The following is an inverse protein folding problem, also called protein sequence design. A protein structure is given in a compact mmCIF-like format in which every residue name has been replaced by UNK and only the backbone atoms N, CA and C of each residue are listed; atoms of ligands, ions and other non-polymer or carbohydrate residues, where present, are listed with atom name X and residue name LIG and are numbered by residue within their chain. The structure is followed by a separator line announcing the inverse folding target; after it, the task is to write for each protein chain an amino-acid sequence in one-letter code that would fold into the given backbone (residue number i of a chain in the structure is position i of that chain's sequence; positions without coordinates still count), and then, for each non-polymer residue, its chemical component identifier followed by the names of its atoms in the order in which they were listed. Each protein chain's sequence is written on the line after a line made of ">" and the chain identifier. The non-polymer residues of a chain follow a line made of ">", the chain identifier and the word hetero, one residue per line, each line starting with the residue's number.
data_IF_839466996425
#
_entry.id   IF_839466996425
#
_cell.length_a   1.000
_cell.length_b   1.000
_cell.length_c   1.000
_cell.angle_alpha   90.00
_cell.angle_beta   90.00
_cell.angle_gamma   90.00
#
_symmetry.space_group_name_H-M   'P 1'
#
loop_
_entity.id
_entity.type
_entity.pdbx_description
1 polymer ?
#
# COMPACT_ATOMS: atom_id res chain seq x y z
N UNK A 1 16.73 -3.83 39.06
CA UNK A 1 15.26 -3.78 38.98
C UNK A 1 14.73 -3.00 37.97
N UNK A 2 13.92 -3.07 36.66
CA UNK A 2 14.04 -4.63 36.36
C UNK A 2 14.31 -4.93 35.02
N UNK A 3 15.01 -6.33 34.68
CA UNK A 3 15.05 -6.65 33.78
C UNK A 3 14.58 -8.26 33.57
N UNK A 4 13.31 -7.91 33.33
CA UNK A 4 12.27 -9.35 33.00
C UNK A 4 10.50 -8.65 32.50
N UNK A 5 10.35 -8.88 31.22
CA UNK A 5 9.25 -8.83 31.25
C UNK A 5 9.32 -9.16 29.41
N UNK A 6 9.98 -9.51 28.98
CA UNK A 6 10.30 -9.67 27.53
C UNK A 6 10.15 -11.38 26.92
N UNK A 7 10.49 -12.68 28.09
CA UNK A 7 11.12 -13.64 27.88
C UNK A 7 9.35 -14.54 28.16
N UNK A 8 8.73 -14.16 28.44
CA UNK A 8 7.33 -15.16 28.77
C UNK A 8 5.84 -15.04 27.92
N UNK A 9 6.18 -15.24 26.57
CA UNK A 9 5.40 -15.58 25.23
C UNK A 9 6.63 -16.11 24.39
N UNK A 10 7.20 -17.01 24.39
CA UNK A 10 7.15 -18.43 23.42
C UNK A 10 6.90 -19.91 24.00
N UNK A 11 5.69 -20.17 24.22
CA UNK A 11 5.60 -21.26 24.65
C UNK A 11 4.04 -21.80 23.96
N UNK A 12 4.52 -22.20 22.67
CA UNK A 12 2.98 -23.46 22.23
C UNK A 12 1.60 -22.64 22.30
N UNK A 13 1.11 -22.20 21.09
CA UNK A 13 0.05 -22.46 20.76
C UNK A 13 -0.47 -22.05 18.95
N UNK A 14 -0.59 -22.97 18.24
CA UNK A 14 -0.78 -22.30 17.05
C UNK A 14 -2.49 -22.35 17.10
N UNK A 15 -2.57 -21.17 17.35
CA UNK A 15 -3.51 -20.58 16.62
C UNK A 15 -3.81 -19.46 15.75
N UNK A 16 -3.64 -19.79 14.98
CA UNK A 16 -4.13 -18.93 13.59
C UNK A 16 -5.40 -18.22 14.07
N UNK A 17 -5.00 -16.95 15.05
CA UNK A 17 -6.22 -15.97 15.38
C UNK A 17 -5.80 -14.38 14.94
N UNK A 18 -6.23 -14.24 14.19
CA UNK A 18 -6.27 -12.50 13.97
C UNK A 18 -6.55 -12.04 15.72
N UNK A 19 -5.41 -11.10 16.04
CA UNK A 19 -5.39 -10.64 17.27
C UNK A 19 -5.84 -9.18 16.61
N UNK A 20 -7.46 -9.43 16.83
CA UNK A 20 -7.98 -8.22 16.36
C UNK A 20 -8.03 -7.13 17.61
N UNK A 21 -7.41 -5.91 17.39
CA UNK A 21 -7.67 -4.88 18.19
C UNK A 21 -9.82 -4.57 18.35
N UNK A 22 -9.91 -4.60 19.66
CA UNK A 22 -11.10 -4.12 20.07
C UNK A 22 -11.85 -3.01 18.67
N UNK A 23 -12.40 -3.01 17.70
CA UNK A 23 -12.75 -2.81 16.30
C UNK A 23 -14.50 -2.74 16.54
N UNK A 24 -14.70 -1.55 16.76
CA UNK A 24 -16.23 -1.23 16.19
C UNK A 24 -16.60 -2.02 15.01
N UNK A 25 -17.14 -3.60 14.91
CA UNK A 25 -17.61 -3.89 14.02
C UNK A 25 -18.78 -3.52 12.71
N UNK A 26 -17.52 -2.46 11.97
CA UNK A 26 -18.29 -2.83 10.74
C UNK A 26 -19.16 -3.53 9.99
N UNK A 27 -19.97 -3.68 9.73
CA UNK A 27 -20.78 -4.59 9.10
C UNK A 27 -19.61 -4.62 7.25
N UNK A 28 -19.72 -5.83 7.09
CA UNK A 28 -18.95 -5.68 5.47
C UNK A 28 -19.65 -5.55 4.62
N UNK A 29 -19.32 -4.73 4.17
CA UNK A 29 -19.53 -4.28 2.65
C UNK A 29 -18.87 -4.82 1.22
N UNK A 30 -19.44 -5.85 0.60
CA UNK A 30 -19.31 -6.70 -0.68
C UNK A 30 -19.43 -5.24 -1.61
N UNK A 31 -18.57 -5.86 -2.81
CA UNK A 31 -18.77 -5.40 -4.05
C UNK A 31 -20.45 -5.89 -4.78
N UNK A 32 -21.29 -4.83 -5.39
CA UNK A 32 -22.40 -5.12 -5.21
C UNK A 32 -22.48 -6.12 -6.97
N UNK A 33 -23.57 -6.64 -7.16
CA UNK A 33 -23.99 -7.23 -8.34
C UNK A 33 -23.84 -6.79 -9.66
N UNK A 34 -24.26 -5.34 -9.46
CA UNK A 34 -24.54 -4.41 -10.69
C UNK A 34 -22.87 -4.04 -10.97
N UNK A 35 -22.13 -3.83 -10.02
CA UNK A 35 -20.91 -3.42 -9.89
C UNK A 35 -19.73 -4.18 -10.65
N UNK A 36 -20.18 -5.46 -11.00
CA UNK A 36 -19.02 -6.71 -10.76
C UNK A 36 -18.47 -6.95 -12.16
N UNK A 37 -19.18 -6.54 -13.36
CA UNK A 37 -18.81 -6.43 -14.56
C UNK A 37 -17.57 -5.20 -14.92
N UNK A 38 -18.15 -4.28 -14.18
CA UNK A 38 -17.78 -2.64 -14.08
C UNK A 38 -16.27 -3.04 -13.56
N UNK A 39 -16.47 -3.55 -12.65
CA UNK A 39 -14.99 -3.94 -11.72
C UNK A 39 -14.49 -4.28 -12.75
N UNK A 40 -14.52 -5.49 -12.76
CA UNK A 40 -13.30 -6.58 -13.85
C UNK A 40 -13.41 -5.77 -14.99
N UNK A 41 -13.54 -5.18 -15.83
CA UNK A 41 -13.00 -4.29 -17.24
C UNK A 41 -12.22 -3.04 -16.80
N UNK A 42 -12.28 -2.24 -15.63
CA UNK A 42 -11.22 -1.45 -14.77
C UNK A 42 -10.27 -2.05 -14.67
N UNK A 43 -10.20 -3.27 -13.82
CA UNK A 43 -8.97 -3.98 -13.24
C UNK A 43 -8.16 -4.49 -14.10
N UNK A 44 -9.10 -5.05 -15.20
CA UNK A 44 -8.18 -5.51 -16.49
C UNK A 44 -7.80 -4.81 -17.51
N UNK A 45 -7.92 -3.37 -17.52
CA UNK A 45 -7.36 -2.18 -17.89
C UNK A 45 -6.45 -1.98 -17.24
N UNK A 46 -6.88 -1.80 -15.58
CA UNK A 46 -5.40 -0.99 -15.24
C UNK A 46 -4.25 -1.82 -14.84
N UNK A 47 -4.38 -3.28 -15.07
CA UNK A 47 -3.29 -4.37 -15.13
C UNK A 47 -2.69 -4.55 -16.98
N UNK A 48 -3.68 -3.93 -18.03
CA UNK A 48 -3.17 -3.73 -19.66
C UNK A 48 -1.97 -2.72 -19.46
N UNK A 49 -2.29 -1.76 -18.49
CA UNK A 49 -1.77 -0.29 -18.65
C UNK A 49 -0.61 -0.53 -17.65
N UNK A 50 -0.44 -1.01 -16.63
CA UNK A 50 1.28 -1.52 -16.46
C UNK A 50 1.79 -2.21 -16.65
N UNK A 51 1.23 -3.22 -17.63
CA UNK A 51 1.95 -4.07 -18.09
C UNK A 51 2.35 -3.18 -19.78
N UNK A 52 1.92 -2.01 -20.16
CA UNK A 52 2.35 -1.61 -21.45
C UNK A 52 3.25 0.08 -21.08
N UNK A 53 3.40 0.04 -19.38
CA UNK A 53 4.40 1.16 -19.52
C UNK A 53 5.21 0.24 -18.71
N UNK A 54 4.83 -0.53 -17.95
CA UNK A 54 6.36 -1.29 -17.07
C UNK A 54 5.95 -0.90 -15.73
N UNK A 55 6.23 -2.00 -14.79
CA UNK A 55 6.16 -1.79 -13.12
C UNK A 55 6.51 -0.32 -12.96
N UNK A 56 8.03 0.25 -12.87
CA UNK A 56 8.76 1.24 -12.44
C UNK A 56 7.66 2.08 -12.57
N UNK A 57 7.39 3.01 -14.30
CA UNK A 57 6.76 3.84 -14.55
C UNK A 57 5.20 3.80 -13.95
N UNK A 58 4.77 2.26 -13.72
CA UNK A 58 3.46 2.49 -13.50
C UNK A 58 3.40 3.20 -12.03
N UNK A 59 4.66 3.42 -10.97
CA UNK A 59 4.35 3.80 -9.58
C UNK A 59 4.45 5.42 -9.65
N UNK A 60 4.52 6.13 -10.83
CA UNK A 60 4.45 7.55 -10.86
C UNK A 60 3.21 8.34 -12.25
N UNK A 61 2.83 6.97 -12.45
CA UNK A 61 1.82 7.47 -13.75
C UNK A 61 0.68 8.09 -12.96
N UNK A 62 0.45 9.54 -13.82
CA UNK A 62 -1.06 10.25 -13.84
C UNK A 62 -1.73 9.06 -14.25
N UNK A 63 -3.20 9.66 -13.73
CA UNK A 63 -4.62 9.21 -14.01
C UNK A 63 -4.84 9.54 -15.65
N UNK A 64 -4.80 10.76 -16.05
CA UNK A 64 -5.02 12.08 -17.38
C UNK A 64 -3.94 10.98 -18.32
N UNK A 65 -2.44 10.67 -18.05
CA UNK A 65 -2.05 9.44 -18.86
C UNK A 65 -2.37 8.07 -18.94
N UNK A 66 -2.74 7.94 -17.60
CA UNK A 66 -3.46 6.25 -18.02
C UNK A 66 -5.01 5.81 -18.96
N UNK A 67 -5.68 7.44 -18.76
CA UNK A 67 -6.54 8.02 -19.83
C UNK A 67 -6.00 7.49 -21.14
N UNK A 68 -5.11 8.46 -21.68
CA UNK A 68 -4.69 8.72 -22.62
C UNK A 68 -3.97 7.51 -23.40
N UNK A 69 -3.23 6.50 -22.83
CA UNK A 69 -2.64 5.65 -22.72
C UNK A 69 -3.77 4.30 -23.11
N UNK A 70 -5.34 3.66 -22.50
CA UNK A 70 -5.89 3.44 -22.70
C UNK A 70 -6.26 3.32 -24.08
N UNK A 71 -6.99 5.09 -24.33
CA UNK A 71 -7.16 5.42 -25.54
C UNK A 71 -6.32 5.01 -26.86
N UNK A 72 -5.41 4.71 -26.47
CA UNK A 72 -4.27 5.01 -27.85
C UNK A 72 -4.35 3.67 -27.99
N UNK A 73 -4.12 2.64 -27.33
CA UNK A 73 -3.79 1.12 -26.93
C UNK A 73 -4.99 0.56 -27.09
N UNK A 74 -5.08 -0.20 -28.66
CA UNK A 74 -6.25 -0.85 -29.05
C UNK A 74 -6.53 -1.81 -28.36
N UNK A 75 -5.99 -2.68 -27.51
CA UNK A 75 -6.19 -3.61 -27.04
C UNK A 75 -6.21 -3.45 -25.83
N UNK A 76 -6.54 -2.15 -25.07
CA UNK A 76 -6.72 -1.75 -23.47
C UNK A 76 -8.47 -1.65 -24.17
N UNK A 77 -8.39 -0.47 -24.84
CA UNK A 77 -9.47 0.38 -25.21
C UNK A 77 -9.58 2.12 -24.06
N UNK A 78 -10.44 2.69 -24.60
CA UNK A 78 -10.22 3.57 -23.92
C UNK A 78 -11.63 3.58 -22.47
N UNK A 79 -11.23 4.30 -21.57
CA UNK A 79 -12.66 3.85 -20.57
C UNK A 79 -13.69 4.39 -20.79
N UNK A 80 -14.59 3.71 -20.38
CA UNK A 80 -16.38 4.30 -20.89
C UNK A 80 -16.54 4.94 -19.75
N UNK A 81 -17.84 5.51 -19.89
CA UNK A 81 -18.44 6.40 -19.13
C UNK A 81 -18.77 5.90 -17.55
N UNK A 82 -19.30 4.36 -18.05
CA UNK A 82 -19.69 3.43 -16.59
C UNK A 82 -18.10 3.38 -15.87
N UNK A 83 -17.21 2.72 -16.63
CA UNK A 83 -15.64 2.77 -15.84
C UNK A 83 -15.18 3.75 -14.65
N UNK A 84 -15.40 4.98 -15.10
CA UNK A 84 -14.86 6.39 -14.84
C UNK A 84 -16.09 6.82 -13.86
N UNK A 85 -17.15 6.54 -14.07
CA UNK A 85 -17.86 6.36 -12.83
C UNK A 85 -17.90 5.76 -11.72
N UNK A 86 -17.37 4.31 -11.79
CA UNK A 86 -17.29 3.71 -10.85
C UNK A 86 -15.44 3.84 -10.27
N UNK A 87 -14.56 4.19 -11.07
CA UNK A 87 -13.01 5.15 -10.67
C UNK A 87 -13.66 5.86 -9.77
N UNK A 88 -14.64 7.50 -10.51
CA UNK A 88 -14.76 8.51 -9.04
C UNK A 88 -15.38 7.71 -7.69
N UNK A 89 -16.21 6.72 -7.97
CA UNK A 89 -16.95 6.15 -6.70
C UNK A 89 -15.85 5.46 -5.76
N UNK A 90 -15.02 4.75 -6.41
CA UNK A 90 -14.05 4.32 -5.25
C UNK A 90 -13.04 5.49 -4.94
N UNK A 91 -12.72 6.42 -5.58
CA UNK A 91 -12.25 7.43 -5.29
C UNK A 91 -12.26 8.37 -4.23
N UNK A 92 -13.68 8.50 -4.38
CA UNK A 92 -14.78 10.04 -3.53
C UNK A 92 -14.85 9.17 -2.44
N UNK A 93 -15.15 7.64 -2.42
CA UNK A 93 -16.18 7.67 -1.04
C UNK A 93 -15.13 7.55 0.22
N UNK A 94 -15.94 8.13 1.24
CA UNK A 94 -15.08 8.39 2.63
C UNK A 94 -14.99 6.69 3.26
N UNK A 95 -13.74 6.22 3.44
CA UNK A 95 -13.60 5.07 3.96
C UNK A 95 -13.96 4.69 5.20
N UNK A 96 -14.37 5.50 6.00
CA UNK A 96 -14.81 5.72 7.64
C UNK A 96 -16.11 3.97 7.27
N UNK A 97 -17.12 4.35 5.93
CA UNK A 97 -17.78 3.08 6.53
C UNK A 97 -16.96 1.95 5.87
N UNK A 98 -15.76 1.72 5.56
CA UNK A 98 -15.19 0.33 5.54
C UNK A 98 -14.10 -0.24 7.17
N UNK A 99 -14.34 1.20 8.11
CA UNK A 99 -13.42 0.89 8.78
C UNK A 99 -12.36 1.26 8.98
N UNK A 100 -11.80 2.34 7.71
CA UNK A 100 -10.31 2.98 7.97
C UNK A 100 -10.74 4.21 8.14
N UNK A 101 -9.75 5.22 9.06
CA UNK A 101 -9.87 6.15 9.56
C UNK A 101 -8.59 7.13 9.78
N UNK A 102 -7.50 6.57 8.37
CA UNK A 102 -6.73 7.35 8.35
C UNK A 102 -6.78 8.68 7.26
N UNK A 103 -5.44 9.56 7.33
CA UNK A 103 -6.06 10.97 6.71
C UNK A 103 -5.93 10.62 5.24
N UNK A 104 -6.78 11.30 4.56
CA UNK A 104 -7.03 11.74 2.94
C UNK A 104 -5.94 12.05 2.32
N UNK A 105 -5.23 11.86 1.71
CA UNK A 105 -3.40 12.45 1.34
C UNK A 105 -3.48 12.71 0.22
N UNK A 106 -4.29 12.70 -0.74
CA UNK A 106 -4.33 12.93 -2.20
C UNK A 106 -6.17 13.37 -2.29
N UNK A 107 -6.26 14.45 -2.99
CA UNK A 107 -7.35 15.52 -2.81
C UNK A 107 -8.23 15.08 -4.04
N UNK A 108 -7.24 14.93 -5.07
CA UNK A 108 -7.96 15.04 -6.59
C UNK A 108 -7.50 13.49 -7.21
N UNK A 109 -8.30 12.74 -8.05
CA UNK A 109 -7.85 12.14 -8.98
C UNK A 109 -6.90 11.78 -9.70
N UNK A 110 -6.99 13.14 -10.41
CA UNK A 110 -5.76 13.71 -10.98
C UNK A 110 -4.42 13.99 -10.94
N UNK A 111 -4.28 13.95 -9.48
CA UNK A 111 -3.08 14.39 -8.88
C UNK A 111 -1.78 14.08 -9.56
N UNK A 112 -0.64 14.58 -9.66
CA UNK A 112 0.40 13.90 -10.50
C UNK A 112 1.77 14.04 -9.57
N UNK A 113 2.37 12.56 -9.50
CA UNK A 113 3.54 12.92 -8.92
C UNK A 113 4.33 13.42 -9.70
N UNK A 114 5.36 14.37 -9.57
CA UNK A 114 6.23 14.93 -10.43
C UNK A 114 7.73 14.43 -10.17
N UNK A 115 8.03 14.23 -11.12
CA UNK A 115 9.37 13.34 -11.90
C UNK A 115 10.46 14.22 -11.30
N UNK A 116 10.45 15.37 -11.23
CA UNK A 116 11.49 16.06 -10.69
C UNK A 116 11.70 15.73 -9.21
N UNK A 117 10.50 15.78 -8.18
CA UNK A 117 10.85 15.39 -7.09
C UNK A 117 11.15 14.04 -6.08
N UNK A 118 11.32 12.90 -7.70
CA UNK A 118 11.37 11.66 -6.96
C UNK A 118 12.47 10.93 -7.88
N UNK A 119 12.95 9.88 -7.26
CA UNK A 119 14.52 9.29 -7.66
C UNK A 119 14.18 7.88 -7.85
N UNK A 120 14.50 7.51 -8.87
CA UNK A 120 14.57 5.82 -8.82
C UNK A 120 15.50 5.12 -8.12
N UNK A 121 14.88 4.16 -7.45
CA UNK A 121 16.06 3.46 -6.37
C UNK A 121 16.38 2.24 -7.04
N UNK A 122 17.66 2.15 -7.92
CA UNK A 122 18.16 1.14 -8.72
C UNK A 122 18.13 -0.57 -8.10
N UNK A 123 17.58 -1.44 -9.29
CA UNK A 123 17.39 -2.84 -8.88
C UNK A 123 16.52 -2.56 -8.00
N UNK A 124 15.44 -1.76 -7.58
CA UNK A 124 14.36 -1.99 -6.90
C UNK A 124 12.89 -2.06 -7.66
N UNK A 125 12.95 -0.96 -8.68
CA UNK A 125 11.64 -1.06 -9.45
C UNK A 125 10.67 -0.08 -8.76
N UNK A 126 11.23 0.57 -7.86
CA UNK A 126 10.39 1.96 -7.24
C UNK A 126 11.61 3.36 -7.54
N UNK A 127 10.76 4.23 -6.88
CA UNK A 127 10.82 5.34 -6.59
C UNK A 127 10.60 5.72 -5.30
N UNK A 128 11.29 6.91 -4.82
CA UNK A 128 10.97 7.64 -3.64
C UNK A 128 10.81 9.08 -3.73
N UNK A 129 10.34 9.86 -2.74
CA UNK A 129 10.69 11.26 -3.14
C UNK A 129 11.92 11.84 -2.63
N UNK A 130 12.39 12.21 -3.08
CA UNK A 130 13.99 13.39 -3.03
C UNK A 130 13.59 14.04 -1.82
N UNK A 131 15.11 14.30 -1.08
CA UNK A 131 14.56 14.78 0.40
C UNK A 131 14.41 13.77 2.01
N UNK A 132 13.29 13.68 2.42
CA UNK A 132 13.36 12.87 3.38
C UNK A 132 13.42 11.57 3.18
N UNK A 133 12.71 10.96 2.18
CA UNK A 133 12.23 9.26 2.02
C UNK A 133 13.71 8.81 1.64
N UNK A 134 14.08 9.39 0.28
CA UNK A 134 15.89 9.16 0.41
C UNK A 134 16.68 9.03 1.33
N UNK A 135 17.12 9.85 2.09
CA UNK A 135 17.61 10.23 3.09
C UNK A 135 17.49 8.85 4.34
N UNK A 136 16.23 8.90 4.24
CA UNK A 136 15.71 7.34 5.64
C UNK A 136 15.78 6.28 5.03
N UNK A 137 15.93 5.90 4.05
CA UNK A 137 16.29 4.86 3.71
C UNK A 137 17.93 4.92 3.37
N UNK A 138 18.45 5.59 2.80
CA UNK A 138 19.91 5.69 2.83
C UNK A 138 20.35 4.98 4.22
N UNK A 139 20.03 6.15 5.83
CA UNK A 139 20.49 5.74 6.64
C UNK A 139 19.82 4.67 7.37
N UNK A 140 18.99 4.16 6.52
CA UNK A 140 18.54 2.78 7.27
C UNK A 140 19.60 1.87 6.41
N UNK A 141 19.70 1.63 5.69
CA UNK A 141 20.54 0.65 4.75
C UNK A 141 22.23 0.89 5.91
N UNK A 142 22.60 2.19 5.76
CA UNK A 142 23.58 2.28 6.67
C UNK A 142 23.67 2.05 8.04
N UNK A 143 22.48 2.24 8.59
CA UNK A 143 22.55 1.86 9.83
C UNK A 143 22.04 0.28 10.34
N UNK A 144 21.22 -0.87 9.34
CA UNK A 144 21.17 -1.81 9.28
C UNK A 144 21.71 -3.01 8.48
N UNK A 145 22.41 -2.87 7.58
CA UNK A 145 23.27 -2.85 7.09
C UNK A 145 22.17 -3.85 5.50
N UNK A 146 22.91 -4.17 4.35
CA UNK A 146 22.26 -4.30 3.01
C UNK A 146 21.20 -5.52 3.01
N UNK A 147 21.09 -5.96 4.08
CA UNK A 147 19.88 -7.14 4.34
C UNK A 147 18.62 -6.55 4.07
N UNK A 148 18.03 -5.50 4.55
CA UNK A 148 17.70 -4.34 4.40
C UNK A 148 17.24 -3.93 2.71
N UNK A 149 16.12 -3.90 2.06
CA UNK A 149 15.72 -3.73 1.10
C UNK A 149 14.80 -2.68 0.84
N UNK A 150 14.24 -1.83 0.20
CA UNK A 150 13.33 -1.17 -0.28
C UNK A 150 12.43 -2.28 -1.01
N UNK A 151 11.19 -2.06 -0.70
CA UNK A 151 10.22 -3.49 -1.52
C UNK A 151 9.35 -2.69 -2.10
N UNK A 152 8.43 -1.28 -1.61
CA UNK A 152 7.91 -0.46 -2.06
C UNK A 152 8.12 1.17 -1.59
N UNK A 153 7.86 2.21 -3.02
CA UNK A 153 8.24 3.41 -2.81
C UNK A 153 6.91 4.40 -2.91
N UNK A 154 6.99 5.11 -3.70
CA UNK A 154 5.68 6.36 -4.22
C UNK A 154 4.99 5.19 -4.81
N UNK A 155 3.56 5.44 -4.59
CA UNK A 155 2.67 5.09 -5.34
C UNK A 155 1.69 6.20 -5.99
N UNK A 156 1.66 6.36 -7.34
CA UNK A 156 0.29 7.25 -7.86
C UNK A 156 -0.92 6.68 -7.68
N UNK A 157 -1.46 7.77 -7.87
CA UNK A 157 -3.71 7.20 -7.67
C UNK A 157 -3.75 6.13 -8.61
N UNK A 158 -3.25 6.02 -9.93
CA UNK A 158 -3.69 5.12 -10.75
C UNK A 158 -2.86 3.46 -10.09
N UNK A 159 -1.63 3.35 -9.31
CA UNK A 159 -0.87 2.45 -9.01
C UNK A 159 -1.83 2.08 -7.89
N UNK A 160 -2.17 2.86 -6.91
CA UNK A 160 -2.48 2.20 -5.76
C UNK A 160 -4.03 1.85 -5.98
N UNK A 161 -4.72 2.72 -6.77
CA UNK A 161 -6.06 2.06 -7.14
C UNK A 161 -6.21 1.04 -7.73
N UNK A 162 -5.48 0.70 -8.21
CA UNK A 162 -4.93 -1.00 -8.80
C UNK A 162 -4.70 -1.89 -7.87
N UNK A 163 -3.62 -1.86 -6.91
CA UNK A 163 -3.79 -2.68 -5.56
C UNK A 163 -4.89 -2.49 -4.54
N UNK A 164 -5.91 -1.64 -4.69
CA UNK A 164 -6.89 -1.51 -4.13
C UNK A 164 -8.00 -3.03 -4.72
N UNK A 165 -8.20 -2.49 -5.92
CA UNK A 165 -8.98 -3.40 -6.61
C UNK A 165 -8.64 -4.75 -6.88
N UNK A 166 -7.34 -5.25 -7.16
CA UNK A 166 -6.58 -6.50 -7.00
C UNK A 166 -7.11 -7.22 -5.51
N UNK A 167 -6.77 -6.24 -4.23
CA UNK A 167 -7.03 -6.56 -3.01
C UNK A 167 -8.33 -7.02 -2.87
N UNK A 168 -9.53 -6.20 -3.58
CA UNK A 168 -11.16 -6.45 -3.29
C UNK A 168 -11.51 -8.16 -3.86
N UNK A 169 -10.66 -8.36 -5.23
CA UNK A 169 -10.75 -9.74 -6.02
C UNK A 169 -10.22 -10.50 -5.20
N UNK A 170 -9.08 -10.29 -4.61
CA UNK A 170 -8.48 -11.33 -3.71
C UNK A 170 -9.16 -12.02 -2.36
N UNK A 171 -9.58 -10.94 -1.64
CA UNK A 171 -11.18 -11.22 -1.11
C UNK A 171 -12.47 -11.69 -1.50
N UNK A 172 -12.48 -11.72 -2.53
CA UNK A 172 -13.54 -12.17 -3.04
C UNK A 172 -14.85 -11.17 -3.20
N UNK A 173 -14.56 -10.40 -3.16
CA UNK A 173 -15.36 -8.87 -3.15
C UNK A 173 -15.52 -7.89 -1.65
N UNK A 174 -15.20 -8.03 -0.92
CA UNK A 174 -15.41 -7.97 0.48
C UNK A 174 -14.45 -6.62 0.51
N UNK A 175 -14.77 -5.77 0.53
CA UNK A 175 -14.39 -4.38 0.33
C UNK A 175 -13.96 -3.91 1.29
N UNK A 176 -14.79 -4.06 2.13
CA UNK A 176 -14.18 -3.64 3.91
C UNK A 176 -13.16 -4.67 4.48
N UNK A 177 -12.96 -5.61 4.24
CA UNK A 177 -11.69 -6.47 4.54
C UNK A 177 -10.68 -5.72 3.41
N UNK A 178 -10.71 -5.67 2.61
CA UNK A 178 -9.53 -5.44 1.53
C UNK A 178 -9.09 -3.86 2.10
N UNK A 179 -9.88 -2.88 2.11
CA UNK A 179 -9.50 -1.50 2.58
C UNK A 179 -8.82 -1.71 4.03
N UNK A 180 -9.29 -2.60 4.79
CA UNK A 180 -7.84 -2.84 6.14
C UNK A 180 -6.83 -3.64 5.93
N UNK A 181 -6.24 -3.96 4.20
CA UNK A 181 -5.15 -4.40 4.28
C UNK A 181 -4.63 -3.23 2.60
N UNK A 182 -5.32 -3.05 1.85
CA UNK A 182 -5.00 -1.83 1.36
C UNK A 182 -5.91 -0.95 0.76
N UNK A 183 -5.17 0.18 0.90
CA UNK A 183 -6.21 1.31 1.42
C UNK A 183 -7.22 2.31 -0.25
N UNK A 184 -7.76 2.65 0.37
CA UNK A 184 -8.39 3.13 -1.48
C UNK A 184 -7.59 4.39 -1.93
N UNK A 185 -7.30 4.54 -3.21
CA UNK A 185 -6.60 5.04 -3.94
C UNK A 185 -6.06 6.95 -3.13
N UNK A 186 -7.50 7.27 -2.80
CA UNK A 186 -6.94 8.71 -2.16
C UNK A 186 -6.18 8.73 -1.10
N UNK A 187 -5.85 7.61 -0.10
CA UNK A 187 -5.92 7.52 1.74
C UNK A 187 -4.33 6.94 1.58
N UNK A 188 -3.55 6.53 0.48
CA UNK A 188 -2.39 6.01 0.62
C UNK A 188 -1.07 6.91 1.32
N UNK A 189 -0.47 6.58 2.23
CA UNK A 189 0.58 7.85 2.68
C UNK A 189 1.92 7.41 1.77
N UNK A 190 2.15 6.46 0.81
CA UNK A 190 3.01 6.30 -0.22
C UNK A 190 2.96 7.63 -1.19
N UNK A 191 1.48 8.67 -1.27
CA UNK A 191 1.72 9.65 -2.02
C UNK A 191 2.14 11.00 -1.10
N UNK A 192 2.73 10.52 0.25
CA UNK A 192 3.00 11.64 0.91
C UNK A 192 4.50 10.84 1.74
N UNK A 193 5.69 10.11 1.00
CA UNK A 193 6.98 9.92 1.73
C UNK A 193 6.98 8.78 2.17
N UNK A 194 5.94 8.24 2.33
CA UNK A 194 6.20 6.79 3.02
C UNK A 194 6.17 6.04 2.40
N UNK A 195 7.17 4.71 3.01
CA UNK A 195 7.51 3.64 2.00
C UNK A 195 7.78 2.36 2.78
N UNK A 196 7.95 1.11 1.93
CA UNK A 196 8.09 -0.26 2.97
C UNK A 196 9.89 -0.78 2.36
N UNK A 197 9.85 -1.26 3.75
CA UNK A 197 11.12 -2.11 3.47
C UNK A 197 10.86 -3.31 3.65
N UNK A 198 11.95 -4.33 3.65
CA UNK A 198 12.08 -5.79 3.41
C UNK A 198 13.11 -6.44 3.83
N UNK A 199 13.02 -7.68 4.08
CA UNK A 199 14.11 -8.01 3.98
C UNK A 199 14.46 -8.72 2.59
N UNK A 200 15.73 -8.80 2.17
CA UNK A 200 16.35 -9.69 0.98
C UNK A 200 16.35 -10.87 0.92
N UNK A 201 15.63 -11.50 -0.24
CA UNK A 201 15.53 -13.01 -0.42
C UNK A 201 13.78 -13.48 0.03
N UNK A 202 13.22 -12.33 1.18
CA UNK A 202 12.03 -12.60 2.04
C UNK A 202 10.55 -12.75 0.51
N UNK A 203 10.97 -12.23 -0.30
CA UNK A 203 9.80 -12.34 -1.27
C UNK A 203 8.44 -11.85 -0.93
N UNK A 204 7.52 -11.94 -0.96
CA UNK A 204 5.85 -11.87 -0.27
C UNK A 204 6.10 -11.93 1.25
N UNK A 205 6.80 -12.62 1.47
CA UNK A 205 7.05 -12.62 3.23
C UNK A 205 7.29 -11.53 3.90
N UNK A 206 7.98 -10.70 3.34
CA UNK A 206 7.70 -9.06 3.83
C UNK A 206 6.65 -8.81 4.06
N UNK A 207 5.58 -8.69 3.34
CA UNK A 207 4.26 -8.15 3.31
C UNK A 207 3.41 -8.95 4.44
N UNK A 208 4.02 -9.78 5.61
CA UNK A 208 3.47 -10.61 6.42
C UNK A 208 3.55 -10.70 7.97
N UNK A 209 3.01 -10.79 8.56
CA UNK A 209 3.49 -10.42 10.64
C UNK A 209 4.64 -11.38 10.50
N UNK A 210 5.32 -12.31 9.83
CA UNK A 210 6.58 -13.19 10.06
C UNK A 210 7.69 -11.83 9.87
N UNK A 211 7.66 -10.84 8.96
CA UNK A 211 8.37 -9.60 9.21
C UNK A 211 9.11 -8.91 10.41
N UNK A 212 8.42 -9.15 11.56
CA UNK A 212 8.18 -8.32 12.59
C UNK A 212 9.42 -9.58 13.62
N UNK A 213 9.33 -10.82 12.92
CA UNK A 213 10.20 -12.13 13.69
C UNK A 213 11.99 -11.69 13.11
N UNK A 214 12.29 -10.72 12.17
CA UNK A 214 13.40 -10.63 11.97
C UNK A 214 14.45 -9.63 12.57
N UNK A 215 15.71 -9.90 12.33
CA UNK A 215 16.94 -8.97 12.92
C UNK A 215 16.72 -7.88 12.47
N UNK A 216 15.98 -7.13 11.33
CA UNK A 216 15.62 -6.16 10.23
C UNK A 216 15.20 -5.48 10.91
N UNK A 217 13.67 -5.97 11.34
CA UNK A 217 12.83 -5.67 12.07
C UNK A 217 12.85 -4.97 13.43
N UNK A 218 13.56 -5.56 13.95
CA UNK A 218 14.32 -5.47 15.36
C UNK A 218 15.19 -4.61 15.49
N UNK A 219 15.95 -3.77 14.30
CA UNK A 219 16.69 -3.03 13.90
C UNK A 219 16.13 -1.66 13.55
N UNK A 220 15.29 -2.02 12.77
CA UNK A 220 13.95 -0.65 12.49
C UNK A 220 13.28 -0.29 13.79
N UNK A 221 13.01 -0.57 14.81
CA UNK A 221 12.16 -0.47 15.65
C UNK A 221 13.05 0.44 16.76
N UNK A 222 14.73 0.41 16.25
CA UNK A 222 15.55 1.30 17.34
C UNK A 222 15.88 2.67 16.89
N UNK A 223 15.40 3.06 15.17
CA UNK A 223 16.12 3.89 14.59
C UNK A 223 15.01 5.56 14.91
N UNK A 224 15.46 6.40 16.02
CA UNK A 224 14.63 7.23 16.29
C UNK A 224 14.30 8.72 15.30
N UNK A 225 14.56 7.84 14.19
CA UNK A 225 14.26 8.91 12.86
C UNK A 225 13.38 8.58 12.05
N UNK A 226 12.26 7.44 12.56
CA UNK A 226 11.65 6.97 11.16
C UNK A 226 10.43 5.90 12.56
N UNK A 227 9.41 5.33 11.93
CA UNK A 227 8.52 5.02 12.98
C UNK A 227 7.94 3.92 12.17
N UNK A 228 6.92 2.86 13.08
CA UNK A 228 6.30 1.88 12.02
C UNK A 228 5.13 2.55 12.01
N UNK A 229 3.97 3.04 10.81
CA UNK A 229 2.66 3.26 10.57
C UNK A 229 1.58 2.65 11.28
N UNK A 230 1.73 1.70 11.17
CA UNK A 230 0.55 0.51 11.21
C UNK A 230 1.26 -0.16 11.96
N UNK A 231 1.10 0.21 13.60
CA UNK A 231 1.57 -0.46 14.82
C UNK A 231 0.12 -1.63 14.52
N UNK A 232 0.12 -2.80 15.85
CA UNK A 232 -0.57 -3.20 16.15
C UNK A 232 -1.79 -2.28 17.08
N UNK A 233 -3.13 -2.30 16.82
CA UNK A 233 -3.87 -1.50 17.22
C UNK A 233 -4.34 0.11 16.99
N UNK A 234 -3.47 0.37 15.86
CA UNK A 234 -3.32 1.38 14.70
C UNK A 234 -4.60 2.42 14.62
N UNK A 235 -4.59 3.56 15.29
CA UNK A 235 -5.76 4.33 14.81
C UNK A 235 -6.39 4.17 13.77
N UNK A 236 -5.96 3.45 12.40
CA UNK A 236 -5.98 4.19 11.20
C UNK A 236 -7.40 3.08 10.56
N UNK A 237 -6.93 2.02 11.40
CA UNK A 237 -8.27 0.67 11.13
C UNK A 237 -7.51 0.17 10.04
N UNK A 238 -6.10 0.16 10.00
CA UNK A 238 -5.15 -1.12 8.78
C UNK A 238 -4.23 -2.12 9.97
N UNK A 239 -4.57 -3.75 9.22
CA UNK A 239 -4.51 -4.72 9.73
C UNK A 239 -2.29 -4.16 10.14
N UNK A 240 -1.87 -4.94 11.18
CA UNK A 240 -0.23 -4.57 11.32
C UNK A 240 0.73 -4.88 10.25
N UNK A 241 1.53 -3.91 10.13
CA UNK A 241 2.13 -4.11 8.61
C UNK A 241 3.81 -3.36 9.39
N UNK A 242 4.28 -4.52 10.20
CA UNK A 242 6.04 -4.32 10.43
C UNK A 242 7.20 -3.76 9.10
N UNK A 243 6.83 -3.77 8.12
CA UNK A 243 7.34 -3.15 6.52
C UNK A 243 6.96 -1.80 6.41
N UNK A 244 6.02 -1.05 7.04
CA UNK A 244 5.22 0.51 5.94
C UNK A 244 6.20 1.04 7.23
N UNK A 245 7.13 2.15 6.52
CA UNK A 245 8.12 2.98 7.48
C UNK A 245 7.32 4.42 6.90
N UNK A 246 6.92 4.95 8.30
CA UNK A 246 6.68 6.67 8.78
C UNK A 246 8.42 7.62 8.52
N UNK A 247 8.15 8.39 8.22
CA UNK A 247 9.53 9.07 8.63
C UNK A 247 8.62 10.19 9.94
N UNK A 248 9.89 10.85 10.90
CA UNK A 248 9.27 11.05 11.81
C UNK A 248 10.06 12.60 11.95
#
# INVERSE_FOLDING_TARGET
>A
MVRRAFLGWMGASVLSGTVMADEIKHPDIWLRDDQKEVFNTVLKKLDQIEKTVGYANFNILSFDEALKIAKNFSKIGAFSPSELAYIEEVFYTDPVIYGFYGKKTVEKLTSVVDEKEVVKIQGSGHYLFKGESQAALERIVKDIGKTVILTSGVRSVVKQLNLHLEKIRDEKGNITVATRSLVPPAYSYHTVGDFDVGKKGWGAQNFTAEFARTEEFWKLQKLAYISMRYTLGNGDGVRFEPWHVKIV
#
